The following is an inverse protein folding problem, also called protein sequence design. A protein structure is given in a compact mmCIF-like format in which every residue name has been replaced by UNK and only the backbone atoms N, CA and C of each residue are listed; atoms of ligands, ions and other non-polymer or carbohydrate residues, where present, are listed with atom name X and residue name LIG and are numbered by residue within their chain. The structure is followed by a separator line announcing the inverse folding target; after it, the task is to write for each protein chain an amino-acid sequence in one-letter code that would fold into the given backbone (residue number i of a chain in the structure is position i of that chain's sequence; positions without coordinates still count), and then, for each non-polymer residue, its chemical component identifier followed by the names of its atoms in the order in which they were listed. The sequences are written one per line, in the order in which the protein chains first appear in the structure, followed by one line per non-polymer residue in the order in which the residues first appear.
data_IF_550132063513
#
_entry.id   IF_550132063513
#
_cell.length_a   1.000
_cell.length_b   1.000
_cell.length_c   1.000
_cell.angle_alpha   90.00
_cell.angle_beta   90.00
_cell.angle_gamma   90.00
#
_symmetry.space_group_name_H-M   'P 1'
#
loop_
_entity.id
_entity.type
_entity.pdbx_description
1 polymer ?
#
# COMPACT_ATOMS: atom_id res chain seq x y z
N UNK A 1 20.71 -3.74 -24.02
CA UNK A 1 21.51 -3.50 -23.13
C UNK A 1 21.96 -2.70 -21.96
N UNK A 2 22.18 -1.42 -22.42
CA UNK A 2 22.14 -0.34 -21.58
C UNK A 2 21.25 0.09 -20.44
N UNK A 3 19.93 -0.26 -20.97
CA UNK A 3 18.84 -0.60 -19.64
C UNK A 3 19.07 -1.15 -18.69
N UNK A 4 19.44 -2.48 -19.08
CA UNK A 4 19.30 -3.58 -18.44
C UNK A 4 20.86 -3.32 -16.71
N UNK A 5 21.76 -2.93 -17.83
CA UNK A 5 23.05 -2.35 -16.83
C UNK A 5 22.57 -1.12 -15.52
N UNK A 6 21.63 -0.30 -16.16
CA UNK A 6 21.75 1.10 -15.59
C UNK A 6 20.14 0.42 -14.18
N UNK A 7 19.05 -0.38 -14.70
CA UNK A 7 18.24 -1.35 -13.83
C UNK A 7 19.51 -1.99 -12.24
N UNK A 8 20.54 -2.56 -12.88
CA UNK A 8 21.16 -3.30 -12.07
C UNK A 8 21.90 -2.43 -11.05
N UNK A 9 22.49 -0.85 -11.99
CA UNK A 9 23.01 -0.42 -10.45
C UNK A 9 21.80 0.68 -9.67
N UNK A 10 20.81 0.49 -9.83
CA UNK A 10 20.25 1.16 -9.24
C UNK A 10 19.31 0.37 -8.15
N UNK A 11 19.53 -0.88 -8.67
CA UNK A 11 19.34 -2.65 -7.76
C UNK A 11 20.37 -2.44 -6.36
N UNK A 12 21.71 -2.23 -6.81
CA UNK A 12 22.66 -2.23 -6.34
C UNK A 12 22.79 -1.22 -5.51
N UNK A 13 22.55 -0.10 -5.43
CA UNK A 13 22.27 1.22 -4.74
C UNK A 13 21.33 1.51 -3.81
N UNK A 14 20.98 0.10 -3.50
CA UNK A 14 19.21 0.32 -2.91
C UNK A 14 20.14 -0.18 -1.23
N UNK A 15 20.76 0.48 -0.26
CA UNK A 15 21.36 -0.25 0.86
C UNK A 15 20.00 -0.05 2.13
N UNK A 16 18.88 1.67 2.00
CA UNK A 16 18.07 1.99 2.94
C UNK A 16 17.27 2.25 2.28
N UNK A 17 16.41 0.82 2.47
CA UNK A 17 14.81 0.80 1.97
C UNK A 17 13.76 0.60 2.11
N UNK A 18 12.54 1.70 2.49
CA UNK A 18 11.37 1.55 3.03
C UNK A 18 10.88 0.00 2.69
N UNK A 19 10.95 -0.26 3.72
CA UNK A 19 10.54 -1.89 4.90
C UNK A 19 9.28 -2.05 4.23
N UNK A 20 7.90 -0.75 4.13
CA UNK A 20 6.68 -0.60 4.11
C UNK A 20 5.89 0.03 2.90
N UNK A 21 5.67 -0.15 2.16
CA UNK A 21 5.36 0.46 0.78
C UNK A 21 3.94 0.61 0.59
N UNK A 22 3.50 1.83 0.25
CA UNK A 22 1.95 1.64 -0.12
C UNK A 22 2.05 2.37 -1.47
N UNK A 23 1.16 2.06 -2.31
CA UNK A 23 1.00 2.49 -3.85
C UNK A 23 -0.35 2.57 -3.54
N UNK A 24 -0.93 4.11 -4.16
CA UNK A 24 -2.14 4.62 -4.17
C UNK A 24 -2.64 4.92 -5.84
N UNK A 25 -4.26 3.71 -5.64
CA UNK A 25 -4.12 3.74 -7.12
C UNK A 25 -5.88 4.24 -7.81
N UNK A 26 -6.18 4.24 -8.69
CA UNK A 26 -7.23 4.55 -8.75
C UNK A 26 -7.78 3.45 -9.31
N UNK A 27 -9.18 3.05 -9.11
CA UNK A 27 -9.97 2.08 -10.16
C UNK A 27 -10.07 1.92 -11.74
N UNK A 28 -9.98 2.88 -12.27
CA UNK A 28 -9.44 3.57 -13.70
C UNK A 28 -8.19 2.38 -14.36
N UNK A 29 -6.91 2.81 -13.20
CA UNK A 29 -5.26 2.36 -13.09
C UNK A 29 -5.37 0.74 -12.95
N UNK A 30 -5.70 0.48 -11.77
CA UNK A 30 -6.49 -0.82 -11.69
C UNK A 30 -7.08 -1.54 -12.80
N UNK A 31 -8.26 -1.19 -13.49
CA UNK A 31 -8.70 -1.81 -14.08
C UNK A 31 -7.90 -2.19 -16.28
N UNK A 32 -7.31 -0.76 -16.18
CA UNK A 32 -6.48 -0.66 -17.55
C UNK A 32 -4.75 -1.68 -17.49
N UNK A 33 -4.44 -1.89 -16.20
CA UNK A 33 -3.17 -2.87 -16.31
C UNK A 33 -3.17 -3.17 -14.75
N UNK A 34 -3.97 -4.17 -14.73
CA UNK A 34 -3.92 -5.44 -13.38
C UNK A 34 -2.72 -6.00 -13.41
N UNK A 35 -1.89 -6.38 -14.35
CA UNK A 35 -0.76 -7.25 -14.61
C UNK A 35 0.47 -6.35 -13.70
N UNK A 36 -0.03 -4.80 -13.50
CA UNK A 36 0.99 -4.46 -12.92
C UNK A 36 1.09 -4.61 -11.29
N UNK A 37 0.33 -4.89 -10.71
CA UNK A 37 0.31 -5.32 -9.39
C UNK A 37 1.93 -6.76 -8.99
N UNK A 38 1.57 -7.57 -9.95
CA UNK A 38 2.37 -8.82 -10.11
C UNK A 38 3.95 -8.40 -10.38
N UNK A 39 4.08 -7.46 -11.18
CA UNK A 39 5.15 -6.89 -11.70
C UNK A 39 5.88 -6.24 -10.68
N UNK A 40 5.02 -5.11 -9.87
CA UNK A 40 5.31 -4.45 -8.69
C UNK A 40 5.81 -5.00 -7.39
N UNK A 41 4.63 -6.23 -7.23
CA UNK A 41 5.13 -7.03 -6.04
C UNK A 41 6.62 -7.99 -6.53
N UNK A 42 6.85 -8.14 -7.88
CA UNK A 42 8.24 -8.71 -7.97
C UNK A 42 9.35 -8.31 -8.05
N UNK A 43 9.66 -6.63 -8.54
CA UNK A 43 10.64 -5.68 -8.10
C UNK A 43 10.77 -5.44 -6.55
N UNK A 44 9.89 -4.91 -5.93
CA UNK A 44 9.48 -5.25 -4.59
C UNK A 44 10.25 -6.04 -3.53
N UNK A 45 10.02 -7.53 -4.22
CA UNK A 45 11.00 -8.82 -4.00
C UNK A 45 12.42 -8.19 -4.08
N UNK A 46 12.43 -8.06 -5.73
CA UNK A 46 14.19 -7.79 -5.82
C UNK A 46 15.15 -6.91 -4.61
N UNK A 47 14.31 -5.90 -4.36
CA UNK A 47 14.98 -4.76 -3.46
C UNK A 47 14.76 -5.30 -1.95
N UNK A 48 14.16 -6.43 -1.67
CA UNK A 48 13.93 -6.84 -0.01
C UNK A 48 13.17 -5.81 0.57
N UNK A 49 11.66 -5.55 -0.16
CA UNK A 49 10.64 -4.93 0.52
C UNK A 49 10.00 -6.07 1.39
N UNK A 50 9.51 -6.06 2.91
CA UNK A 50 8.74 -6.67 3.18
C UNK A 50 7.06 -6.68 3.27
N UNK A 51 7.06 -5.55 2.92
CA UNK A 51 5.04 -5.43 2.74
C UNK A 51 4.80 -4.39 1.60
N UNK A 52 3.83 -5.19 0.74
CA UNK A 52 3.60 -4.29 0.11
C UNK A 52 1.72 -4.19 -0.06
N UNK A 53 1.45 -2.43 0.13
CA UNK A 53 -0.12 -1.81 -0.15
C UNK A 53 -0.47 -1.56 -0.79
N UNK A 54 -1.51 -2.52 -2.00
CA UNK A 54 -2.00 -1.56 -2.51
C UNK A 54 -3.33 -0.98 -2.43
N UNK A 55 -3.59 0.14 -2.30
CA UNK A 55 -4.27 0.95 -2.10
C UNK A 55 -5.43 1.59 -3.19
N UNK A 56 -6.66 1.03 -3.53
CA UNK A 56 -7.40 1.53 -4.76
C UNK A 56 -8.78 1.94 -4.11
N UNK A 57 -8.75 3.15 -4.47
CA UNK A 57 -10.14 4.27 -4.79
C UNK A 57 -10.98 3.58 -5.63
N UNK A 58 -12.23 3.79 -5.31
CA UNK A 58 -12.94 3.00 -5.72
C UNK A 58 -14.59 2.98 -4.57
N UNK A 59 -15.61 3.43 -5.80
CA UNK A 59 -17.03 3.41 -5.29
C UNK A 59 -17.66 2.02 -5.29
N UNK A 60 -17.17 1.61 -6.37
CA UNK A 60 -17.57 -0.13 -6.44
C UNK A 60 -17.13 -0.92 -5.84
N UNK A 61 -16.49 -0.93 -4.38
CA UNK A 61 -15.25 -2.10 -4.25
C UNK A 61 -16.40 -3.61 -4.60
N UNK A 62 -17.19 -3.95 -4.86
CA UNK A 62 -17.84 -5.37 -4.85
C UNK A 62 -17.22 -6.01 -6.53
N UNK A 63 -17.35 -5.47 -7.05
CA UNK A 63 -17.23 -5.51 -8.78
C UNK A 63 -15.58 -5.38 -8.63
N UNK A 64 -14.98 -4.40 -7.97
CA UNK A 64 -13.21 -4.61 -7.97
C UNK A 64 -12.86 -5.93 -7.53
N UNK A 65 -13.32 -6.13 -6.18
CA UNK A 65 -12.25 -7.62 -5.19
C UNK A 65 -13.12 -8.66 -6.36
N UNK A 66 -14.10 -8.73 -7.16
CA UNK A 66 -14.55 -9.76 -8.04
C UNK A 66 -13.42 -9.82 -8.64
N UNK A 67 -12.96 -8.97 -9.82
CA UNK A 67 -11.93 -8.45 -10.85
C UNK A 67 -10.27 -8.89 -9.96
N UNK A 68 -9.90 -8.66 -9.03
CA UNK A 68 -8.87 -8.42 -8.26
C UNK A 68 -9.00 -10.51 -7.94
N UNK A 69 -9.83 -11.17 -7.29
CA UNK A 69 -10.37 -12.36 -6.98
C UNK A 69 -9.93 -13.21 -8.55
N UNK A 70 -10.35 -12.42 -9.72
CA UNK A 70 -9.72 -13.67 -10.63
C UNK A 70 -8.62 -13.77 -11.29
N UNK A 71 -7.34 -12.92 -10.51
CA UNK A 71 -6.09 -13.15 -10.95
C UNK A 71 -5.17 -13.54 -9.82
N UNK A 72 -5.77 -14.24 -8.84
CA UNK A 72 -5.28 -14.79 -7.84
C UNK A 72 -4.12 -15.33 -8.01
N UNK A 73 -4.20 -16.58 -8.94
CA UNK A 73 -2.74 -17.70 -9.01
C UNK A 73 -1.82 -17.00 -10.15
N UNK A 74 -1.65 -15.75 -10.28
CA UNK A 74 -0.63 -14.53 -11.20
C UNK A 74 0.68 -14.12 -9.98
N UNK A 75 0.11 -14.49 -8.22
CA UNK A 75 0.58 -13.94 -7.28
C UNK A 75 1.46 -14.64 -6.71
N UNK A 76 1.99 -15.81 -7.44
CA UNK A 76 3.22 -16.32 -7.52
C UNK A 76 2.97 -17.04 -5.77
N UNK A 77 4.41 -16.78 -4.92
CA UNK A 77 4.68 -17.76 -3.77
C UNK A 77 4.26 -16.40 -2.89
N UNK A 78 4.01 -15.19 -3.01
CA UNK A 78 3.74 -14.02 -1.93
C UNK A 78 2.49 -14.38 -1.16
N UNK A 79 2.23 -14.04 -0.12
CA UNK A 79 0.97 -14.03 0.87
C UNK A 79 -0.02 -12.74 0.66
N UNK A 80 -1.23 -12.81 -0.19
CA UNK A 80 -2.11 -11.79 -0.19
C UNK A 80 -3.24 -11.90 -0.13
N UNK A 81 -3.57 -10.28 0.80
CA UNK A 81 -4.42 -10.22 1.79
C UNK A 81 -5.48 -8.96 1.36
N UNK A 82 -6.54 -9.32 0.95
CA UNK A 82 -7.03 -8.29 0.37
C UNK A 82 -8.49 -7.20 1.57
N UNK A 83 -8.65 -6.37 1.99
CA UNK A 83 -9.15 -5.58 2.63
C UNK A 83 -10.51 -4.84 1.98
N UNK A 84 -11.42 -5.02 2.29
CA UNK A 84 -12.55 -4.18 1.33
C UNK A 84 -13.52 -3.61 2.94
N UNK A 85 -14.47 -3.02 2.56
CA UNK A 85 -15.85 -2.23 3.71
C UNK A 85 -16.41 -3.34 4.05
N UNK A 86 -16.40 -4.57 3.50
CA UNK A 86 -16.78 -6.52 4.06
C UNK A 86 -16.14 -7.04 4.98
N UNK A 87 -14.92 -6.19 5.13
CA UNK A 87 -14.24 -7.10 5.81
C UNK A 87 -12.73 -7.27 5.58
N UNK A 88 -11.67 -8.14 5.94
CA UNK A 88 -10.60 -8.87 5.24
C UNK A 88 -10.92 -10.51 4.83
N UNK A 89 -10.18 -10.69 3.84
CA UNK A 89 -10.04 -12.12 2.85
C UNK A 89 -8.44 -12.38 2.74
N UNK A 90 -8.43 -13.75 2.57
CA UNK A 90 -7.10 -14.20 2.32
C UNK A 90 -7.29 -14.37 0.85
N UNK A 91 -6.42 -13.91 0.37
CA UNK A 91 -6.49 -14.49 -1.62
C UNK A 91 -5.70 -15.15 -2.10
N UNK A 92 -4.65 -15.37 -1.09
CA UNK A 92 -3.30 -16.35 -1.47
C UNK A 92 -2.61 -16.27 -0.34
N UNK A 93 -2.03 -17.81 0.24
CA UNK A 93 -1.56 -18.22 1.37
C UNK A 93 0.03 -18.50 0.63
N UNK A 94 0.53 -17.68 0.21
CA UNK A 94 2.25 -17.60 0.43
C UNK A 94 3.28 -17.40 1.38
N UNK A 95 4.40 -17.95 1.83
CA UNK A 95 5.28 -17.47 2.51
C UNK A 95 6.26 -16.09 2.33
N UNK A 96 6.33 -16.72 0.85
CA UNK A 96 7.43 -15.33 0.12
C UNK A 96 7.36 -14.15 0.71
N UNK A 97 8.10 -13.19 0.39
CA UNK A 97 8.14 -11.29 1.11
C UNK A 97 7.91 -10.78 -0.64
N UNK A 98 7.43 -10.10 -0.85
CA UNK A 98 6.98 -9.42 0.05
C UNK A 98 4.91 -9.65 0.63
N UNK A 99 5.08 -9.42 2.27
CA UNK A 99 3.32 -9.59 2.39
C UNK A 99 2.90 -8.00 1.78
N UNK A 100 1.97 -8.81 1.05
CA UNK A 100 0.93 -7.96 -0.30
C UNK A 100 -0.03 -7.87 0.39
N UNK A 101 -0.68 -6.60 0.55
CA UNK A 101 -2.33 -6.48 0.74
C UNK A 101 -2.47 -5.49 -0.20
N UNK A 102 -3.93 -5.91 -0.20
CA UNK A 102 -5.02 -4.99 -1.70
C UNK A 102 -6.02 -4.54 -0.78
N UNK A 103 -6.21 -2.75 -0.97
CA UNK A 103 -7.27 -2.59 0.17
C UNK A 103 -7.71 -1.19 -0.88
N UNK A 104 -8.95 -2.02 -1.09
CA UNK A 104 -10.39 -1.83 -2.03
C UNK A 104 -11.42 -0.70 -1.40
N UNK A 105 -11.46 0.69 -1.86
CA UNK A 105 -12.66 1.37 -1.33
C UNK A 105 -12.62 1.47 0.29
N UNK A 106 -11.39 1.68 0.50
CA UNK A 106 -11.28 1.46 1.91
C UNK A 106 -11.06 3.36 2.41
N UNK A 107 -12.09 4.03 3.37
CA UNK A 107 -11.64 5.13 3.57
C UNK A 107 -10.86 5.22 4.78
N UNK A 108 -10.07 6.74 5.17
CA UNK A 108 -8.96 6.15 6.47
C UNK A 108 -10.32 7.14 7.57
N UNK A 109 -11.01 7.80 6.88
CA UNK A 109 -12.26 8.40 7.84
C UNK A 109 -13.19 7.63 8.18
N UNK A 110 -14.23 6.19 7.55
CA UNK A 110 -14.93 6.14 7.76
C UNK A 110 -14.31 4.59 8.86
N UNK A 111 -12.66 4.50 8.47
CA UNK A 111 -12.32 3.77 9.73
C UNK A 111 -12.17 4.33 10.87
N UNK A 112 -11.55 5.45 11.24
CA UNK A 112 -11.70 6.25 12.67
C UNK A 112 -12.82 6.12 12.93
N UNK A 113 -14.48 6.90 12.38
CA UNK A 113 -15.60 6.47 12.61
C UNK A 113 -16.26 5.47 12.96
N UNK A 114 -15.47 3.93 12.43
CA UNK A 114 -16.47 2.95 13.37
C UNK A 114 -15.36 2.39 14.09
N UNK A 115 -14.08 3.03 14.47
CA UNK A 115 -13.14 1.87 15.36
C UNK A 115 -13.57 3.15 16.67
N UNK A 116 -14.65 4.30 16.66
CA UNK A 116 -14.68 5.00 18.00
C UNK A 116 -15.86 4.44 18.09
N UNK A 117 -17.07 4.01 17.29
CA UNK A 117 -18.36 3.57 17.18
C UNK A 117 -18.22 2.01 17.98
N UNK A 118 -17.00 1.40 17.50
CA UNK A 118 -17.04 -0.24 17.93
C UNK A 118 -16.05 0.05 19.80
N UNK A 119 -15.25 1.01 19.79
CA UNK A 119 -15.22 1.52 21.18
C UNK A 119 -16.23 1.85 22.35
N UNK A 120 -17.37 2.46 21.58
CA UNK A 120 -18.21 3.20 22.01
C UNK A 120 -19.61 1.87 22.63
N UNK A 121 -19.34 0.74 21.63
CA UNK A 121 -20.45 -0.23 22.00
C UNK A 121 -19.46 -1.21 23.30
N UNK A 122 -18.67 -0.78 23.13
CA UNK A 122 -17.73 -1.73 24.33
C UNK A 122 -18.18 -1.57 25.69
N UNK A 123 -18.29 0.27 25.88
CA UNK A 123 -18.66 0.49 27.00
C UNK A 123 -17.69 1.08 27.72
N UNK A 124 -16.27 1.48 27.12
CA UNK A 124 -15.51 1.91 27.80
C UNK A 124 -15.77 3.73 27.99
N UNK A 125 -15.29 4.02 28.95
CA UNK A 125 -15.51 5.00 29.30
C UNK A 125 -14.44 6.63 28.68
N UNK A 126 -15.05 7.56 28.36
CA UNK A 126 -14.53 8.17 27.41
C UNK A 126 -12.90 8.92 27.86
N UNK A 127 -12.94 8.98 28.93
CA UNK A 127 -11.07 9.57 29.71
C UNK A 127 -10.62 8.47 29.89
N UNK A 128 -10.88 6.84 29.74
CA UNK A 128 -9.78 5.72 29.07
C UNK A 128 -9.51 5.61 28.12
N UNK A 129 -10.08 6.15 27.12
CA UNK A 129 -9.68 6.21 25.15
C UNK A 129 -9.03 6.90 25.08
N UNK A 130 -7.51 6.46 24.99
CA UNK A 130 -6.33 6.43 24.62
C UNK A 130 -6.05 6.51 22.89
N UNK A 131 -4.81 6.71 22.44
CA UNK A 131 -4.39 6.68 20.52
C UNK A 131 -4.25 4.96 20.95
N UNK A 132 -4.01 4.08 21.29
CA UNK A 132 -3.34 2.89 21.79
C UNK A 132 -4.47 1.75 21.45
N UNK A 133 -5.69 2.50 21.74
CA UNK A 133 -7.02 1.99 22.01
C UNK A 133 -7.42 2.15 20.92
N UNK A 134 -7.06 3.17 20.11
CA UNK A 134 -8.07 3.70 18.77
C UNK A 134 -7.55 2.57 17.90
N UNK A 135 -6.08 2.32 17.84
CA UNK A 135 -5.09 1.75 16.36
C UNK A 135 -5.20 0.54 17.17
N UNK A 136 -5.70 -0.14 17.96
CA UNK A 136 -5.88 -1.68 18.44
C UNK A 136 -7.08 -1.79 17.70
N UNK A 137 -8.40 -0.72 17.47
CA UNK A 137 -9.90 -1.23 16.87
C UNK A 137 -9.86 -0.59 15.00
N UNK A 138 -8.29 0.04 15.01
CA UNK A 138 -8.52 0.20 13.36
C UNK A 138 -8.47 -1.29 12.33
N UNK A 139 -9.29 -1.56 11.59
CA UNK A 139 -8.42 -2.83 11.02
C UNK A 139 -7.79 -3.00 9.82
N UNK A 140 -7.24 -1.43 9.71
CA UNK A 140 -5.71 -1.50 9.18
C UNK A 140 -4.06 -1.28 9.68
N UNK A 141 -3.86 -2.11 10.46
CA UNK A 141 -2.58 -1.66 11.58
C UNK A 141 -1.76 -2.01 10.54
N UNK A 142 -1.22 -1.16 9.50
CA UNK A 142 -0.11 -1.06 8.72
C UNK A 142 0.39 0.13 9.15
N UNK A 143 1.76 0.68 9.30
CA UNK A 143 2.53 1.32 8.77
C UNK A 143 3.34 1.73 7.93
N UNK A 144 3.10 2.73 6.58
CA UNK A 144 3.50 2.18 5.37
C UNK A 144 5.20 3.65 5.92
N UNK A 145 6.34 3.00 5.82
CA UNK A 145 7.11 3.68 5.27
C UNK A 145 7.21 5.11 4.05
N UNK A 146 7.01 4.16 3.64
CA UNK A 146 6.49 5.16 2.03
C UNK A 146 5.41 5.09 0.98
N UNK A 147 5.02 6.28 0.91
CA UNK A 147 3.46 6.31 -0.30
C UNK A 147 4.17 7.08 -1.47
N UNK A 148 3.65 5.42 -2.59
CA UNK A 148 3.60 6.60 -3.88
C UNK A 148 2.50 6.57 -4.49
N UNK A 149 2.34 8.20 -4.64
CA UNK A 149 1.09 8.23 -5.44
C UNK A 149 1.66 7.89 -7.38
N UNK A 150 0.79 7.28 -7.78
CA UNK A 150 0.53 7.26 -9.39
C UNK A 150 -0.13 8.32 -10.15
N UNK A 151 -0.09 9.76 -11.11
CA UNK A 151 -0.78 10.09 -11.93
C UNK A 151 -1.17 10.89 -11.87
N UNK A 152 -1.35 11.71 -10.49
CA UNK A 152 -2.13 12.36 -9.69
C UNK A 152 -0.89 12.81 -8.46
N UNK A 153 -1.55 14.30 -7.66
CA UNK A 153 -1.04 14.82 -7.24
C UNK A 153 -1.78 15.43 -6.03
N UNK A 154 -3.17 14.43 -6.15
CA UNK A 154 -4.42 14.31 -5.03
C UNK A 154 -4.06 13.01 -3.76
N UNK A 155 -3.60 13.20 -2.84
CA UNK A 155 -3.76 12.09 -1.78
C UNK A 155 -5.74 11.86 -1.79
N UNK A 156 -5.53 10.25 -1.04
CA UNK A 156 -6.77 10.07 -0.89
C UNK A 156 -6.82 10.05 0.06
N UNK A 157 -8.41 10.09 0.62
CA UNK A 157 -8.61 9.59 2.06
C UNK A 157 -8.20 8.00 2.28
N UNK A 158 -7.33 8.05 2.56
CA UNK A 158 -6.20 6.52 3.22
C UNK A 158 -5.81 6.54 4.41
N UNK A 159 -5.40 5.41 5.00
CA UNK A 159 -4.65 5.39 6.31
C UNK A 159 -4.14 7.16 7.16
N UNK A 160 -5.32 7.59 6.95
CA UNK A 160 -5.00 8.70 7.77
C UNK A 160 -3.77 8.62 8.94
N UNK A 161 -4.36 7.77 10.07
CA UNK A 161 -3.75 7.66 11.04
C UNK A 161 -2.36 6.75 11.08
N UNK A 162 -2.45 6.11 9.93
CA UNK A 162 -1.07 5.33 9.89
C UNK A 162 -0.18 5.71 8.75
N UNK A 163 -0.39 6.61 8.28
CA UNK A 163 0.13 7.42 7.30
C UNK A 163 0.83 8.68 8.04
N UNK A 164 0.75 8.88 9.15
CA UNK A 164 1.53 10.52 9.82
C UNK A 164 2.84 10.57 9.55
N UNK A 165 3.49 9.41 9.49
CA UNK A 165 5.18 9.95 9.85
C UNK A 165 5.77 9.00 8.29
N UNK A 166 5.02 9.02 7.14
CA UNK A 166 5.45 8.28 5.98
C UNK A 166 5.82 9.53 5.30
N UNK A 167 6.91 9.13 4.38
CA UNK A 167 7.64 9.22 3.29
C UNK A 167 6.78 9.73 1.97
N UNK A 168 5.43 11.06 1.25
CA UNK A 168 5.42 10.70 -0.03
C UNK A 168 6.26 11.21 -1.22
N UNK A 169 5.54 10.36 -2.35
CA UNK A 169 6.28 10.19 -3.46
C UNK A 169 5.15 10.60 -4.55
N UNK A 170 5.12 11.76 -5.16
CA UNK A 170 4.32 11.85 -6.03
C UNK A 170 4.85 11.99 -7.26
N UNK A 171 4.05 11.46 -8.22
CA UNK A 171 5.08 10.85 -9.41
C UNK A 171 4.06 11.07 -10.85
N UNK A 172 4.56 11.83 -11.87
CA UNK A 172 3.22 12.33 -13.08
C UNK A 172 3.55 11.08 -13.88
N UNK A 173 4.33 9.81 -13.68
CA UNK A 173 4.23 8.66 -14.46
C UNK A 173 2.46 7.95 -13.89
N UNK A 174 1.77 7.44 -14.76
CA UNK A 174 0.39 7.13 -14.89
C UNK A 174 0.47 5.42 -14.48
N UNK A 175 -0.11 4.68 -14.11
CA UNK A 175 0.00 3.26 -13.34
C UNK A 175 0.47 2.19 -14.41
N UNK A 176 -0.33 2.63 -15.69
CA UNK A 176 -0.19 1.99 -17.03
C UNK A 176 1.36 2.01 -17.45
N UNK A 177 1.73 3.20 -17.85
CA UNK A 177 3.46 3.74 -18.15
C UNK A 177 4.35 3.24 -17.15
N UNK A 178 3.81 3.05 -15.48
CA UNK A 178 4.62 2.56 -14.41
C UNK A 178 5.72 1.82 -14.73
N UNK A 179 7.06 1.61 -14.83
CA UNK A 179 7.94 0.43 -14.94
C UNK A 179 8.87 0.60 -13.71
N UNK A 180 9.64 -1.03 -13.78
CA UNK A 180 10.92 -0.96 -13.40
C UNK A 180 11.74 0.24 -12.61
N UNK A 181 12.30 1.12 -13.96
CA UNK A 181 13.16 1.99 -13.59
C UNK A 181 12.45 3.26 -12.12
N UNK A 182 10.91 3.04 -12.85
CA UNK A 182 10.32 4.73 -12.23
C UNK A 182 10.42 4.00 -10.57
N UNK A 183 9.70 2.93 -10.44
CA UNK A 183 9.93 2.23 -8.73
C UNK A 183 11.47 2.36 -8.13
N UNK A 184 12.23 1.80 -9.03
CA UNK A 184 13.52 2.05 -8.34
C UNK A 184 13.86 3.80 -8.20
N UNK A 185 13.51 4.69 -9.20
CA UNK A 185 13.98 5.81 -8.91
C UNK A 185 13.20 6.49 -7.59
N UNK A 186 11.47 6.05 -7.05
CA UNK A 186 10.84 6.11 -6.24
C UNK A 186 12.06 5.66 -4.78
N UNK A 187 12.35 4.98 -4.88
CA UNK A 187 13.07 3.97 -3.69
C UNK A 187 14.52 4.22 -3.64
N UNK A 188 14.81 5.46 -5.05
CA UNK A 188 16.45 5.90 -4.53
C UNK A 188 15.99 7.85 -3.94
N UNK A 189 14.88 8.30 -4.35
CA UNK A 189 14.02 9.36 -3.51
C UNK A 189 14.01 9.36 -2.32
N UNK A 190 13.70 7.84 -1.83
CA UNK A 190 13.14 7.81 -0.62
C UNK A 190 14.58 7.80 0.61
N UNK A 191 15.59 7.12 0.10
CA UNK A 191 17.27 6.92 0.35
C UNK A 191 17.68 8.23 0.32
N UNK A 192 17.42 9.23 -0.54
CA UNK A 192 17.95 10.66 0.00
C UNK A 192 17.29 11.29 0.82
N UNK A 193 16.44 11.36 1.40
CA UNK A 193 15.19 11.75 2.18
C UNK A 193 16.00 11.47 3.72
N UNK A 194 16.20 12.59 4.52
CA UNK A 194 15.86 12.34 5.60
C UNK A 194 15.01 12.58 6.45
N UNK A 195 14.44 11.20 6.81
CA UNK A 195 13.39 11.12 8.18
C UNK A 195 13.60 11.82 9.64
N UNK A 196 12.73 13.03 9.88
CA UNK A 196 12.78 13.56 11.05
C UNK A 196 11.70 13.14 12.01
N UNK A 197 10.86 12.24 11.48
CA UNK A 197 10.03 11.88 12.63
C UNK A 197 9.30 13.32 13.18
N UNK A 198 8.70 14.06 12.82
CA UNK A 198 8.09 15.61 13.97
C UNK A 198 9.41 16.14 14.26
N UNK A 199 10.68 15.89 14.42
CA UNK A 199 11.57 16.34 14.98
C UNK A 199 12.53 17.75 14.36
#
# INVERSE_FOLDING_TARGET
MFRYIYERFLIRGCVDIPHHICIMLSEDDMRRAPEKIVQVITWSKECGVKSLIFHIDTDTPDTLVSEITGITDSFGSVRVTLYSPKGKTFLHDGTALPDTIIAVGMSGREEIVRSVREIAEEGIAPDEIDEKMLESHLMFQYEPDFVIKTGDNHLIDFMIWQSVYSELFFTDVNWQTFRKVDFFRAIRDYQMRKRRYGR
#
